data_IF_697877434929
#
_entry.id   IF_697877434929
#
_cell.length_a   1.000
_cell.length_b   1.000
_cell.length_c   1.000
_cell.angle_alpha   90.00
_cell.angle_beta   90.00
_cell.angle_gamma   90.00
#
_symmetry.space_group_name_H-M   'P 1'
#
loop_
_entity.id
_entity.type
_entity.pdbx_description
1 polymer ?
#
# COMPACT_ATOMS: atom_id res chain seq x y z
N UNK A 1 -33.94 1.22 -11.69
CA UNK A 1 -32.51 0.97 -11.33
C UNK A 1 -31.67 0.16 -12.13
N UNK A 2 -31.02 0.39 -12.95
CA UNK A 2 -30.11 -0.68 -13.63
C UNK A 2 -29.42 -1.63 -12.62
N UNK A 3 -29.67 -3.17 -13.27
CA UNK A 3 -28.55 -3.83 -12.56
C UNK A 3 -27.06 -3.85 -12.20
N UNK A 4 -26.76 -3.15 -13.97
CA UNK A 4 -25.13 -2.80 -13.78
C UNK A 4 -24.83 -1.57 -12.29
N UNK A 5 -25.54 -0.48 -12.12
CA UNK A 5 -25.51 0.34 -10.92
C UNK A 5 -25.24 -0.56 -9.73
N UNK A 6 -26.14 -1.38 -9.75
CA UNK A 6 -26.46 -2.17 -8.62
C UNK A 6 -24.80 -3.13 -8.34
N UNK A 7 -25.04 -3.96 -9.32
CA UNK A 7 -23.33 -4.63 -9.52
C UNK A 7 -22.17 -3.72 -9.21
N UNK A 8 -22.00 -2.32 -9.52
CA UNK A 8 -20.82 -1.44 -9.74
C UNK A 8 -21.14 -0.90 -8.37
N UNK A 9 -21.74 -0.74 -7.51
CA UNK A 9 -22.23 -0.12 -5.99
C UNK A 9 -21.77 -1.34 -5.37
N UNK A 10 -22.15 -2.39 -5.52
CA UNK A 10 -21.35 -3.54 -4.53
C UNK A 10 -19.76 -4.16 -4.92
N UNK A 11 -19.40 -4.05 -6.15
CA UNK A 11 -17.61 -4.02 -5.98
C UNK A 11 -17.17 -3.17 -5.52
N UNK A 12 -17.95 -2.04 -5.96
CA UNK A 12 -16.93 -0.46 -4.68
C UNK A 12 -16.66 -0.72 -3.73
N UNK A 13 -17.65 -1.16 -2.98
CA UNK A 13 -17.59 -1.26 -1.53
C UNK A 13 -16.96 -2.32 -0.95
N UNK A 14 -16.89 -3.71 -1.92
CA UNK A 14 -15.91 -4.88 -1.60
C UNK A 14 -14.79 -4.41 -1.70
N UNK A 15 -14.24 -3.71 -2.44
CA UNK A 15 -12.82 -3.16 -2.71
C UNK A 15 -12.12 -2.01 -1.72
N UNK A 16 -12.95 -1.20 -1.12
CA UNK A 16 -13.31 -0.34 0.10
C UNK A 16 -13.03 -1.32 0.79
N UNK A 17 -13.69 -2.23 0.92
CA UNK A 17 -13.09 -3.56 2.64
C UNK A 17 -11.98 -4.08 2.46
N UNK A 18 -11.46 -4.45 1.28
CA UNK A 18 -9.96 -5.30 1.12
C UNK A 18 -9.15 -3.84 1.45
N UNK A 19 -9.55 -2.56 0.86
CA UNK A 19 -8.42 -1.82 0.66
C UNK A 19 -8.35 -1.62 2.65
N UNK A 20 -9.51 -1.50 3.22
CA UNK A 20 -9.69 -0.63 4.74
C UNK A 20 -8.90 -1.93 5.73
N UNK A 21 -8.97 -3.00 5.39
CA UNK A 21 -8.56 -4.31 6.10
C UNK A 21 -7.02 -4.42 5.87
N UNK A 22 -6.71 -4.33 4.37
CA UNK A 22 -5.31 -4.39 4.05
C UNK A 22 -4.27 -3.28 5.02
N UNK A 23 -4.68 -2.04 5.04
CA UNK A 23 -4.26 -1.15 5.77
C UNK A 23 -3.95 -1.15 7.53
N UNK A 24 -5.25 -1.48 7.83
CA UNK A 24 -5.01 -2.15 9.62
C UNK A 24 -3.97 -3.30 9.82
N UNK A 25 -4.40 -4.27 8.88
CA UNK A 25 -3.23 -5.66 8.65
C UNK A 25 -1.48 -4.87 8.52
N UNK A 26 -1.42 -4.18 7.69
CA UNK A 26 0.01 -3.19 7.15
C UNK A 26 0.52 -3.12 8.86
N UNK A 27 -0.80 -2.11 9.22
CA UNK A 27 -0.64 -1.44 10.58
C UNK A 27 0.03 -1.95 11.41
N UNK A 28 -1.02 -3.29 11.98
CA UNK A 28 -0.93 -4.34 12.87
C UNK A 28 0.29 -4.70 13.15
N UNK A 29 1.17 -5.66 11.48
CA UNK A 29 2.31 -6.24 11.57
C UNK A 29 3.41 -4.72 11.41
N UNK A 30 3.23 -4.06 11.01
CA UNK A 30 4.30 -2.52 11.25
C UNK A 30 4.58 -2.50 12.63
N UNK A 31 3.24 -2.29 14.29
CA UNK A 31 3.74 -2.22 15.21
C UNK A 31 4.28 -3.80 15.99
N UNK A 32 3.88 -4.53 14.94
CA UNK A 32 4.71 -6.08 15.95
C UNK A 32 5.98 -6.05 15.50
N UNK A 33 6.30 -6.02 14.32
CA UNK A 33 7.75 -5.79 14.05
C UNK A 33 8.42 -5.00 14.87
N UNK A 34 7.94 -3.83 15.08
CA UNK A 34 8.65 -2.62 16.10
C UNK A 34 8.97 -3.50 17.57
N UNK A 35 7.95 -3.83 18.10
CA UNK A 35 7.93 -4.41 19.43
C UNK A 35 9.02 -5.29 19.49
N UNK A 36 8.75 -6.56 18.53
CA UNK A 36 9.86 -7.65 18.05
C UNK A 36 11.06 -7.46 18.17
N UNK A 37 11.40 -6.38 17.56
CA UNK A 37 13.00 -6.00 17.45
C UNK A 37 13.28 -5.32 18.56
N UNK A 38 12.22 -4.65 19.76
CA UNK A 38 13.09 -3.74 20.67
C UNK A 38 13.32 -5.03 21.77
N UNK A 39 12.18 -6.36 21.44
CA UNK A 39 12.92 -7.21 22.64
C UNK A 39 14.16 -8.50 22.52
N UNK A 40 14.60 -7.79 21.06
CA UNK A 40 15.84 -8.54 21.19
C UNK A 40 17.13 -8.40 21.66
N UNK A 41 16.77 -7.57 22.49
CA UNK A 41 18.11 -6.68 23.53
C UNK A 41 19.18 -6.50 22.30
N UNK A 42 19.36 -5.80 21.16
CA UNK A 42 19.54 -4.93 20.31
C UNK A 42 20.28 -6.17 19.09
N UNK A 43 19.90 -7.54 19.15
CA UNK A 43 20.01 -8.44 17.63
C UNK A 43 19.45 -7.88 16.47
N UNK A 44 18.34 -7.44 16.48
CA UNK A 44 17.72 -6.85 15.67
C UNK A 44 17.37 -5.12 16.29
N UNK A 45 18.33 -4.57 15.24
CA UNK A 45 17.77 -2.94 15.19
C UNK A 45 16.71 -2.74 14.75
N UNK A 46 15.90 -1.51 15.14
CA UNK A 46 14.57 -0.64 14.80
C UNK A 46 15.61 0.37 13.99
N UNK A 47 15.32 0.54 12.46
CA UNK A 47 15.36 1.66 11.99
C UNK A 47 14.58 2.99 12.32
N UNK A 48 15.01 4.25 12.19
CA UNK A 48 14.37 5.28 12.42
C UNK A 48 13.17 5.17 11.09
N UNK A 49 13.36 4.83 9.96
CA UNK A 49 12.45 4.65 8.67
C UNK A 49 11.58 3.83 8.97
N UNK A 50 11.09 2.91 10.15
CA UNK A 50 10.04 2.61 10.41
C UNK A 50 9.14 3.19 11.29
N UNK A 51 9.34 4.22 11.71
CA UNK A 51 8.73 4.95 12.58
C UNK A 51 7.86 5.68 11.59
N UNK A 52 9.17 6.39 10.35
CA UNK A 52 8.11 6.98 9.52
C UNK A 52 7.65 6.33 8.70
N UNK A 53 8.00 5.07 8.22
CA UNK A 53 6.80 4.09 7.55
C UNK A 53 5.24 4.11 8.64
N UNK A 54 5.56 3.97 9.89
CA UNK A 54 4.47 3.74 10.86
C UNK A 54 3.31 4.93 10.90
N UNK A 55 4.33 6.19 11.05
CA UNK A 55 3.47 7.70 10.74
C UNK A 55 2.79 7.85 9.17
N UNK A 56 3.40 7.32 8.21
CA UNK A 56 2.80 7.17 7.09
C UNK A 56 1.53 6.50 6.95
N UNK A 57 1.70 5.07 7.26
CA UNK A 57 0.31 4.50 7.85
C UNK A 57 -0.76 4.73 8.69
N UNK A 58 -0.73 5.60 9.81
CA UNK A 58 -1.38 6.63 10.61
C UNK A 58 -2.07 7.19 9.93
N UNK A 59 -1.48 8.50 9.27
CA UNK A 59 -1.59 9.09 8.95
C UNK A 59 -2.00 9.30 7.07
N UNK A 60 -1.44 8.70 6.43
CA UNK A 60 -1.75 8.29 5.11
C UNK A 60 -3.17 7.56 5.24
N UNK A 61 -4.10 6.66 5.92
CA UNK A 61 -5.41 6.48 6.21
C UNK A 61 -6.20 7.62 6.80
N UNK A 62 -5.77 8.93 7.20
CA UNK A 62 -6.20 9.85 7.22
C UNK A 62 -6.55 11.12 5.89
N UNK A 63 -5.57 11.19 5.47
CA UNK A 63 -5.38 11.63 3.75
C UNK A 63 -6.71 11.30 2.75
N UNK A 64 -7.31 10.16 2.89
CA UNK A 64 -8.51 9.74 2.03
C UNK A 64 -9.58 9.64 2.67
N UNK A 65 -9.84 10.60 3.89
CA UNK A 65 -10.55 9.94 4.60
C UNK A 65 -11.30 11.56 4.73
N UNK A 66 -10.71 12.36 4.76
CA UNK A 66 -10.91 14.46 4.63
C UNK A 66 -10.99 14.50 3.74
N UNK A 67 -12.03 14.17 2.49
CA UNK A 67 -12.65 14.48 1.53
C UNK A 67 -13.97 16.08 1.52
N UNK A 68 -13.01 17.11 2.14
CA UNK A 68 -14.37 18.48 2.51
C UNK A 68 -15.08 18.73 1.11
N UNK A 69 -16.04 18.36 0.86
CA UNK A 69 -16.85 18.58 -0.58
C UNK A 69 -16.60 19.74 -1.34
N UNK A 70 -15.86 20.90 -0.70
CA UNK A 70 -15.64 22.09 -1.22
C UNK A 70 -13.84 22.17 -1.24
N UNK A 71 -13.14 22.10 -2.23
CA UNK A 71 -12.15 23.29 -2.41
C UNK A 71 -11.45 22.55 -4.19
N UNK A 72 -11.04 23.64 -5.04
CA UNK A 72 -10.89 24.00 -5.99
C UNK A 72 -9.31 23.31 -6.70
N UNK A 73 -9.27 23.47 -7.75
CA UNK A 73 -7.97 22.95 -8.43
C UNK A 73 -6.65 22.80 -8.04
N UNK A 74 -6.50 23.69 -6.81
CA UNK A 74 -5.35 23.63 -6.16
C UNK A 74 -5.06 22.30 -5.18
N UNK A 75 -6.19 21.33 -5.13
CA UNK A 75 -6.10 19.92 -4.37
C UNK A 75 -5.33 19.14 -5.74
N UNK A 76 -5.11 19.70 -6.98
CA UNK A 76 -4.45 18.23 -7.94
C UNK A 76 -3.12 18.23 -7.35
N UNK A 77 -2.78 19.80 -7.20
CA UNK A 77 -1.35 19.28 -7.00
C UNK A 77 -1.11 18.80 -5.68
N UNK A 78 -1.60 19.17 -4.91
CA UNK A 78 -1.44 18.26 -3.50
C UNK A 78 -1.61 16.99 -3.41
N UNK A 79 -2.69 16.73 -4.43
CA UNK A 79 -2.52 14.96 -4.09
C UNK A 79 -1.84 14.32 -4.93
N UNK A 80 -1.06 15.26 -5.88
CA UNK A 80 -0.11 14.06 -6.80
C UNK A 80 1.49 14.37 -6.07
N UNK A 81 1.47 15.42 -5.32
CA UNK A 81 2.58 15.68 -4.41
C UNK A 81 2.94 14.56 -3.25
N UNK A 82 1.76 14.52 -2.21
CA UNK A 82 1.02 13.85 -1.44
C UNK A 82 1.27 11.74 -2.11
N UNK A 83 0.97 12.02 -3.71
CA UNK A 83 1.46 10.38 -4.36
C UNK A 83 3.12 10.33 -4.24
N UNK A 84 3.80 11.75 -4.48
CA UNK A 84 5.46 11.01 -5.01
C UNK A 84 5.96 10.87 -3.73
N UNK A 85 5.26 11.94 -2.59
CA UNK A 85 5.38 11.34 -1.30
C UNK A 85 5.48 9.78 -0.84
N UNK A 86 4.15 9.32 -1.08
CA UNK A 86 4.09 8.06 -0.63
C UNK A 86 4.81 7.26 -1.28
N UNK A 87 5.03 7.42 -2.68
CA UNK A 87 5.70 6.11 -3.63
C UNK A 87 7.08 6.46 -2.93
N UNK A 88 7.68 7.24 -2.56
CA UNK A 88 9.14 7.88 -2.21
C UNK A 88 9.40 7.75 -0.59
N UNK A 89 8.63 7.52 0.22
CA UNK A 89 8.73 6.87 1.78
C UNK A 89 8.55 5.22 1.25
N UNK A 90 7.87 4.91 0.68
CA UNK A 90 7.46 2.96 0.27
C UNK A 90 9.24 2.56 -0.20
N UNK A 91 9.16 3.34 -1.07
CA UNK A 91 11.23 2.80 -1.84
C UNK A 91 11.79 2.98 -1.08
N UNK A 92 11.92 4.07 0.14
CA UNK A 92 13.46 4.51 0.79
C UNK A 92 13.00 3.03 2.10
N UNK A 93 11.72 2.78 2.72
CA UNK A 93 11.80 1.64 3.72
C UNK A 93 12.47 0.50 2.75
N UNK A 94 11.63 0.39 1.75
CA UNK A 94 12.05 -1.07 1.43
C UNK A 94 13.80 -0.91 1.11
N UNK A 95 14.30 0.16 0.27
CA UNK A 95 15.70 0.24 0.50
C UNK A 95 16.29 0.16 1.65
N UNK A 96 15.97 0.98 2.98
CA UNK A 96 16.79 1.22 3.92
C UNK A 96 16.39 -0.52 4.83
N UNK A 97 15.30 -1.06 4.61
CA UNK A 97 15.17 -2.71 5.58
C UNK A 97 15.49 -3.75 5.08
N UNK A 98 16.06 -3.96 3.65
CA UNK A 98 16.73 -4.35 2.84
C UNK A 98 17.19 -5.93 3.81
N UNK A 99 18.10 -5.61 4.06
CA UNK A 99 19.82 -5.47 4.85
C UNK A 99 19.27 -5.84 6.49
N UNK A 100 17.92 -5.74 7.29
CA UNK A 100 17.77 -5.69 8.39
C UNK A 100 18.17 -6.64 9.16
N UNK A 101 17.86 -7.84 8.31
CA UNK A 101 17.89 -8.96 9.01
C UNK A 101 19.22 -9.88 8.80
N UNK A 102 20.29 -9.03 8.55
CA UNK A 102 21.51 -9.46 8.03
C UNK A 102 22.11 -10.83 7.28
N UNK A 103 21.93 -12.29 7.61
CA UNK A 103 22.24 -13.37 7.39
C UNK A 103 21.06 -14.15 6.70
N UNK A 104 19.77 -13.97 7.39
CA UNK A 104 18.57 -14.41 8.00
C UNK A 104 17.63 -14.41 6.21
N UNK A 105 17.40 -15.51 5.67
CA UNK A 105 17.38 -16.01 4.74
C UNK A 105 15.16 -15.19 4.90
N UNK A 106 15.28 -14.27 3.71
CA UNK A 106 13.68 -13.66 3.63
C UNK A 106 12.73 -14.52 3.60
N UNK A 107 12.27 -15.71 3.64
CA UNK A 107 11.30 -16.70 4.12
C UNK A 107 11.39 -17.35 5.02
N UNK A 108 11.92 -17.07 6.50
CA UNK A 108 12.50 -17.34 7.41
C UNK A 108 12.47 -19.08 7.56
N UNK A 109 12.96 -19.83 6.99
CA UNK A 109 13.09 -21.42 6.83
C UNK A 109 13.31 -21.45 8.11
N UNK A 110 12.59 -22.59 8.63
CA UNK A 110 12.47 -22.96 10.08
C UNK A 110 13.96 -24.30 10.58
N UNK A 111 14.18 -24.57 9.39
CA UNK A 111 15.80 -25.09 9.47
C UNK A 111 17.02 -24.05 9.69
N UNK A 112 16.77 -22.94 9.23
CA UNK A 112 17.77 -21.79 9.82
C UNK A 112 18.12 -21.87 11.48
N UNK A 113 18.99 -21.64 11.68
CA UNK A 113 20.24 -21.56 13.14
C UNK A 113 19.24 -20.13 13.99
N UNK A 114 18.38 -19.82 13.96
CA UNK A 114 18.23 -18.69 14.68
C UNK A 114 18.46 -18.95 15.92
N UNK A 115 18.93 -17.46 16.64
CA UNK A 115 19.85 -17.77 18.11
C UNK A 115 18.60 -18.06 18.89
N UNK A 116 17.37 -17.52 19.12
CA UNK A 116 15.93 -17.44 19.40
C UNK A 116 14.99 -17.90 18.99
N UNK A 117 13.77 -18.28 19.51
CA UNK A 117 11.88 -18.31 19.06
C UNK A 117 11.92 -17.24 18.48
N UNK A 118 12.46 -15.94 19.35
CA UNK A 118 11.99 -14.59 19.28
C UNK A 118 12.28 -14.18 17.43
N UNK A 119 13.76 -14.64 17.98
CA UNK A 119 14.70 -13.89 16.29
C UNK A 119 13.53 -14.31 14.86
N UNK A 120 13.25 -15.86 15.38
CA UNK A 120 12.54 -16.51 13.86
C UNK A 120 11.23 -15.78 14.13
N UNK A 121 10.36 -15.77 15.41
CA UNK A 121 8.92 -14.72 14.97
C UNK A 121 9.20 -13.42 14.47
N UNK A 122 9.91 -12.57 15.07
CA UNK A 122 10.38 -11.52 14.56
C UNK A 122 10.85 -11.20 12.73
N UNK A 123 11.55 -12.42 11.99
CA UNK A 123 11.74 -12.44 10.67
C UNK A 123 10.47 -12.88 9.94
N UNK A 124 9.16 -13.99 10.50
CA UNK A 124 8.08 -13.68 9.83
C UNK A 124 7.43 -12.90 9.83
N UNK A 125 7.16 -12.08 10.74
CA UNK A 125 5.76 -10.59 11.17
C UNK A 125 6.90 -9.89 10.17
N UNK A 126 7.99 -9.42 10.03
CA UNK A 126 8.66 -8.73 9.20
C UNK A 126 8.59 -9.38 7.45
N UNK A 127 8.81 -10.55 7.30
CA UNK A 127 8.51 -11.16 5.91
C UNK A 127 6.87 -11.11 5.24
N UNK A 128 5.60 -11.18 6.41
CA UNK A 128 4.73 -11.34 6.32
C UNK A 128 3.79 -9.78 6.06
N UNK A 129 4.53 -8.42 6.63
CA UNK A 129 4.44 -7.35 6.41
C UNK A 129 4.94 -6.81 4.92
N UNK A 130 6.25 -7.53 4.62
CA UNK A 130 7.12 -6.65 3.08
C UNK A 130 6.13 -7.57 2.11
N UNK A 131 5.98 -8.99 2.08
CA UNK A 131 4.65 -9.52 1.60
C UNK A 131 3.67 -8.94 0.91
N UNK A 132 2.81 -8.62 2.48
CA UNK A 132 1.53 -7.85 2.37
C UNK A 132 1.64 -6.61 1.32
N UNK A 133 2.53 -5.49 1.56
CA UNK A 133 2.66 -4.67 1.34
C UNK A 133 2.97 -4.38 -0.42
N UNK A 134 4.08 -5.76 -0.80
CA UNK A 134 4.20 -5.73 -2.27
C UNK A 134 2.80 -6.27 -2.54
N UNK A 135 2.01 -7.50 -2.25
CA UNK A 135 0.84 -7.23 -2.93
C UNK A 135 -0.17 -6.56 -2.93
N UNK A 136 -0.46 -5.82 -2.04
CA UNK A 136 -1.22 -4.44 -1.90
C UNK A 136 -0.95 -3.65 -3.09
N UNK A 137 0.80 -3.08 -3.02
CA UNK A 137 1.25 -2.62 -4.27
C UNK A 137 1.09 -2.82 -5.83
N UNK A 138 0.81 -4.23 -6.00
CA UNK A 138 0.42 -4.61 -7.29
C UNK A 138 -0.90 -4.59 -7.80
N UNK A 139 -1.45 -4.88 -6.60
CA UNK A 139 -3.23 -4.73 -6.76
C UNK A 139 -3.19 -3.55 -7.35
N UNK A 140 -3.03 -2.37 -6.29
CA UNK A 140 -3.11 -0.76 -6.96
C UNK A 140 -2.85 -0.70 -8.21
N UNK A 141 -1.15 -0.90 -8.82
CA UNK A 141 -0.63 -0.85 -9.95
C UNK A 141 -1.74 -1.62 -10.98
N UNK A 142 -2.05 -2.62 -11.03
CA UNK A 142 -3.53 -3.25 -11.68
C UNK A 142 -4.75 -2.75 -11.94
N UNK A 143 -4.81 -1.87 -10.83
CA UNK A 143 -6.39 -1.19 -10.80
C UNK A 143 -5.63 0.00 -11.53
N UNK A 144 -4.81 0.67 -11.28
CA UNK A 144 -4.89 2.02 -12.10
C UNK A 144 -4.49 1.74 -13.33
N UNK A 145 -3.57 0.92 -13.82
CA UNK A 145 -3.88 0.29 -15.15
C UNK A 145 -4.92 -0.12 -15.98
N UNK A 146 -6.06 -0.65 -15.33
CA UNK A 146 -7.14 -0.79 -15.80
C UNK A 146 -7.90 0.35 -16.09
N UNK A 147 -7.91 1.18 -15.14
CA UNK A 147 -8.66 2.54 -14.98
C UNK A 147 -7.85 3.58 -16.36
N UNK A 148 -7.05 3.36 -16.61
CA UNK A 148 -5.89 4.02 -17.42
C UNK A 148 -6.64 4.07 -19.15
N UNK A 149 -7.01 2.51 -19.02
CA UNK A 149 -6.95 1.78 -20.35
C UNK A 149 -8.33 2.06 -20.62
N UNK A 150 -9.16 1.83 -19.37
CA UNK A 150 -10.89 2.12 -19.69
C UNK A 150 -10.79 3.77 -20.27
N UNK A 151 -10.58 4.34 -19.79
CA UNK A 151 -10.53 5.69 -19.83
C UNK A 151 -9.88 5.78 -21.19
N UNK A 152 -8.59 5.49 -21.44
CA UNK A 152 -8.45 5.30 -23.46
C UNK A 152 -9.37 5.30 -24.16
N UNK A 153 -9.99 4.23 -24.10
CA UNK A 153 -10.67 3.66 -24.77
C UNK A 153 -12.09 4.41 -24.94
N UNK A 154 -12.90 4.62 -23.78
CA UNK A 154 -13.66 5.70 -23.87
C UNK A 154 -13.55 7.27 -24.45
N UNK A 155 -12.35 7.74 -24.52
CA UNK A 155 -11.90 8.91 -25.19
C UNK A 155 -11.62 8.37 -26.81
N UNK A 156 -10.89 7.62 -27.25
CA UNK A 156 -10.95 6.80 -28.55
C UNK A 156 -12.25 6.93 -29.31
N UNK A 157 -13.25 6.28 -28.65
CA UNK A 157 -14.75 5.97 -28.61
C UNK A 157 -15.57 7.35 -28.89
N UNK A 158 -14.86 8.71 -28.08
CA UNK A 158 -16.21 9.48 -28.19
C UNK A 158 -15.85 10.63 -29.02
N UNK A 159 -14.11 10.58 -29.54
CA UNK A 159 -14.07 11.36 -30.90
C UNK A 159 -14.21 10.90 -31.67
N UNK A 160 -14.01 9.29 -31.75
CA UNK A 160 -14.80 8.75 -33.02
C UNK A 160 -16.30 9.07 -33.60
N UNK A 161 -17.20 9.63 -32.35
CA UNK A 161 -18.32 9.93 -33.02
C UNK A 161 -18.70 11.16 -33.05
N UNK A 162 -17.67 12.20 -32.56
CA UNK A 162 -17.94 13.54 -33.15
C UNK A 162 -17.63 13.93 -34.63
N UNK A 163 -16.44 12.81 -35.24
CA UNK A 163 -16.70 13.10 -36.55
C UNK A 163 -17.89 12.46 -37.26
N UNK A 164 -18.84 11.57 -36.57
CA UNK A 164 -19.42 10.66 -37.76
C UNK A 164 -20.57 11.67 -37.58
N UNK A 165 -20.87 12.73 -36.50
CA UNK A 165 -21.80 13.18 -36.38
C UNK A 165 -22.03 15.10 -37.58
N UNK A 166 -20.99 15.35 -37.88
CA UNK A 166 -20.25 16.10 -38.76
C UNK A 166 -20.04 16.27 -39.94
N UNK A 167 -20.70 14.80 -40.74
CA UNK A 167 -20.32 14.68 -42.21
C UNK A 167 -22.09 14.42 -42.47
#
# INVERSE_FOLDING_TARGET
MNSCAIIGCSISIFILIIIGLSGIALLSLEIEKIILFNKTNGELKVNAIDYVYLTYLICGGVYGGCRSSNESEKNCCANICAFILSITIYVLYNYLTINEMGDIPFFCPPDYPYSSPLIRKACQVRAANLLLSWIISGIWLIVVLFACCYFIVVCLTSEKSDESNNV
#
